data_IF_477334820789
#
_entry.id   IF_477334820789
#
_cell.length_a   1.000
_cell.length_b   1.000
_cell.length_c   1.000
_cell.angle_alpha   90.00
_cell.angle_beta   90.00
_cell.angle_gamma   90.00
#
_symmetry.space_group_name_H-M   'P 1'
#
loop_
_entity.id
_entity.type
_entity.pdbx_description
1 polymer ?
#
# COMPACT_ATOMS: atom_id res chain seq x y z
N UNK A 1 1.79 -12.25 -0.06
CA UNK A 1 2.70 -11.37 -0.93
C UNK A 1 1.16 -11.50 -2.07
N UNK A 2 1.20 -10.99 -2.69
CA UNK A 2 0.68 -11.01 -4.22
C UNK A 2 0.93 -11.47 -5.28
N UNK A 3 0.74 -12.41 -5.75
CA UNK A 3 1.35 -13.15 -6.92
C UNK A 3 2.44 -12.29 -7.94
N UNK A 4 1.72 -11.45 -8.45
CA UNK A 4 2.33 -10.20 -9.47
C UNK A 4 3.35 -9.96 -8.97
N UNK A 5 2.93 -9.31 -7.71
CA UNK A 5 4.38 -8.46 -6.88
C UNK A 5 5.21 -9.98 -6.35
N UNK A 6 5.21 -10.71 -6.53
CA UNK A 6 6.05 -12.03 -5.98
C UNK A 6 6.81 -12.23 -7.45
N UNK A 7 5.76 -11.59 -8.67
CA UNK A 7 6.72 -12.13 -10.18
C UNK A 7 8.03 -11.07 -10.46
N UNK A 8 7.35 -9.50 -10.21
CA UNK A 8 7.89 -8.61 -10.42
C UNK A 8 9.30 -8.66 -9.33
N UNK A 9 9.48 -9.21 -8.28
CA UNK A 9 10.55 -9.32 -7.34
C UNK A 9 11.30 -10.23 -7.99
N UNK A 10 11.09 -10.85 -8.23
CA UNK A 10 11.96 -12.39 -8.63
C UNK A 10 12.79 -11.90 -10.28
N UNK A 11 11.58 -11.13 -10.90
CA UNK A 11 12.45 -10.63 -12.38
C UNK A 11 13.26 -9.87 -12.26
N UNK A 12 13.01 -8.92 -10.82
CA UNK A 12 14.31 -7.81 -10.75
C UNK A 12 15.09 -8.52 -9.61
N UNK A 13 14.84 -9.19 -8.96
CA UNK A 13 16.23 -10.44 -8.51
C UNK A 13 17.29 -10.48 -9.72
N UNK A 14 16.75 -11.28 -10.53
CA UNK A 14 16.94 -12.37 -11.74
C UNK A 14 18.28 -11.29 -12.98
N UNK A 15 17.55 -10.08 -12.80
CA UNK A 15 18.17 -9.23 -13.53
C UNK A 15 19.15 -8.29 -13.06
N UNK A 16 18.92 -7.92 -11.56
CA UNK A 16 19.73 -7.37 -11.23
C UNK A 16 20.49 -7.73 -10.12
N UNK A 17 20.35 -8.82 -9.47
CA UNK A 17 21.14 -9.35 -8.07
C UNK A 17 20.25 -8.54 -6.98
N UNK A 18 21.27 -9.27 -6.17
CA UNK A 18 21.29 -8.44 -4.52
C UNK A 18 22.86 -8.07 -4.48
N UNK A 19 22.75 -6.81 -3.59
CA UNK A 19 23.95 -6.81 -2.60
C UNK A 19 24.86 -7.44 -2.01
N UNK A 20 25.89 -7.30 -1.76
CA UNK A 20 27.12 -8.04 -0.83
C UNK A 20 25.96 -8.44 0.38
N UNK A 21 25.47 -7.45 1.00
CA UNK A 21 24.74 -7.03 2.49
C UNK A 21 23.05 -7.74 2.49
N UNK A 22 22.70 -8.01 0.85
CA UNK A 22 21.17 -8.90 0.74
C UNK A 22 20.56 -7.32 0.28
N UNK A 23 20.60 -6.19 0.15
CA UNK A 23 19.74 -5.64 -0.03
C UNK A 23 19.25 -5.81 -1.62
N UNK A 24 17.99 -5.80 -1.96
CA UNK A 24 17.09 -5.99 -2.96
C UNK A 24 17.54 -4.84 -4.01
N UNK A 25 17.04 -3.26 -3.72
CA UNK A 25 17.29 -2.19 -4.46
C UNK A 25 18.39 -1.41 -4.12
N UNK A 26 19.21 -1.72 -4.96
CA UNK A 26 20.95 -0.68 -5.03
C UNK A 26 20.68 0.04 -5.85
N UNK A 27 21.42 1.24 -5.52
CA UNK A 27 21.55 2.24 -6.67
C UNK A 27 22.60 2.24 -7.46
N UNK A 28 22.41 3.06 -8.48
CA UNK A 28 23.72 2.71 -9.84
C UNK A 28 25.08 2.19 -9.44
N UNK A 29 25.34 2.86 -8.79
CA UNK A 29 26.97 2.79 -8.40
C UNK A 29 26.98 1.50 -7.00
N UNK A 30 26.10 0.89 -6.95
CA UNK A 30 26.16 -0.40 -6.01
C UNK A 30 25.70 0.15 -4.54
N UNK A 31 25.49 1.42 -3.65
CA UNK A 31 24.77 2.14 -2.56
C UNK A 31 23.51 1.69 -2.25
N UNK A 32 22.90 2.38 -1.29
CA UNK A 32 21.67 2.78 -1.51
C UNK A 32 21.39 3.69 -2.09
N UNK A 33 19.74 3.22 -2.33
CA UNK A 33 18.84 4.07 -3.53
C UNK A 33 18.52 5.70 -2.64
N UNK A 34 19.19 6.77 -3.52
CA UNK A 34 18.42 8.23 -2.84
C UNK A 34 17.57 8.28 -2.69
N UNK A 35 16.83 9.26 -1.72
CA UNK A 35 15.58 9.92 -1.66
C UNK A 35 15.24 11.13 -3.56
N UNK A 36 15.87 11.27 -4.02
CA UNK A 36 16.01 11.87 -5.23
C UNK A 36 15.82 10.91 -6.09
N UNK A 37 16.87 9.61 -6.14
CA UNK A 37 16.49 9.06 -7.44
C UNK A 37 14.90 8.05 -6.98
N UNK A 38 14.78 8.05 -5.66
CA UNK A 38 13.32 7.22 -5.30
C UNK A 38 12.25 7.71 -5.97
N UNK A 39 12.48 9.25 -5.52
CA UNK A 39 11.44 10.40 -5.91
C UNK A 39 11.08 10.56 -7.51
N UNK A 40 12.50 10.47 -7.90
CA UNK A 40 12.04 10.69 -9.52
C UNK A 40 11.61 9.79 -10.24
N UNK A 41 12.28 8.54 -10.06
CA UNK A 41 11.51 6.87 -10.24
C UNK A 41 9.86 6.92 -10.11
N UNK A 42 9.57 7.30 -8.93
CA UNK A 42 8.02 7.11 -8.70
C UNK A 42 7.30 8.59 -9.40
N UNK A 43 7.67 9.82 -9.87
CA UNK A 43 6.87 10.87 -10.43
C UNK A 43 7.08 10.41 -11.50
N UNK A 44 8.14 9.42 -12.51
CA UNK A 44 7.83 9.47 -13.77
C UNK A 44 6.90 8.06 -14.29
N UNK A 45 6.80 6.94 -13.22
CA UNK A 45 6.23 5.87 -12.64
C UNK A 45 4.25 6.42 -12.71
N UNK A 46 4.10 7.11 -11.66
CA UNK A 46 3.22 8.02 -11.43
C UNK A 46 2.41 8.67 -13.22
N UNK A 47 3.81 9.38 -13.87
CA UNK A 47 3.29 9.72 -14.74
C UNK A 47 2.68 9.04 -16.32
N UNK A 48 3.37 7.54 -16.12
CA UNK A 48 3.50 6.75 -16.86
C UNK A 48 1.63 5.47 -16.71
N UNK A 49 1.56 6.23 -15.18
CA UNK A 49 0.21 5.26 -14.54
C UNK A 49 -1.30 5.60 -14.87
N UNK A 50 -0.81 6.96 -14.55
CA UNK A 50 -1.82 8.32 -14.87
C UNK A 50 -2.60 8.60 -16.54
N UNK A 51 -3.95 8.98 -16.00
CA UNK A 51 -4.21 10.11 -17.01
C UNK A 51 -3.95 11.36 -17.06
N UNK A 52 -3.76 12.24 -17.92
CA UNK A 52 -3.22 13.49 -17.75
C UNK A 52 -4.28 14.42 -16.59
N UNK A 53 -5.57 14.26 -16.74
CA UNK A 53 -6.64 14.59 -15.49
C UNK A 53 -6.11 14.15 -14.59
N UNK A 54 -5.62 12.83 -14.05
CA UNK A 54 -5.45 12.12 -12.81
C UNK A 54 -4.02 12.53 -12.25
N UNK A 55 -3.01 12.63 -13.20
CA UNK A 55 -1.66 13.16 -12.94
C UNK A 55 -1.80 14.83 -12.68
N UNK A 56 -2.69 15.85 -13.12
CA UNK A 56 -2.40 16.80 -12.54
C UNK A 56 -3.46 16.90 -11.20
N UNK A 57 -3.96 16.04 -10.93
CA UNK A 57 -4.46 16.01 -9.51
C UNK A 57 -3.65 16.25 -8.59
N UNK A 58 -3.94 16.22 -7.17
CA UNK A 58 -3.29 15.51 -5.51
C UNK A 58 -3.07 14.11 -6.02
N UNK A 59 -3.82 13.17 -7.07
CA UNK A 59 -4.34 11.90 -6.82
C UNK A 59 -2.45 11.56 -6.33
N UNK A 60 -2.27 10.79 -5.42
CA UNK A 60 -0.64 9.76 -5.09
C UNK A 60 0.36 10.86 -5.18
N UNK A 61 0.16 12.20 -5.02
CA UNK A 61 1.22 12.94 -5.27
C UNK A 61 2.62 12.62 -4.51
N UNK A 62 2.45 12.14 -3.47
CA UNK A 62 3.54 11.39 -2.85
C UNK A 62 3.63 9.93 -2.14
N UNK A 63 4.75 9.52 -2.25
CA UNK A 63 4.78 7.89 -2.55
C UNK A 63 4.24 7.35 -0.72
N UNK A 64 4.24 8.19 -0.17
CA UNK A 64 3.70 8.15 1.13
C UNK A 64 2.04 7.19 0.38
N UNK A 65 1.16 8.24 -0.55
CA UNK A 65 0.10 7.64 -0.50
C UNK A 65 0.26 6.30 -0.92
N UNK A 66 0.36 5.26 -1.51
CA UNK A 66 0.79 4.07 -1.89
C UNK A 66 0.24 3.55 -0.53
N UNK A 67 1.05 3.70 0.49
CA UNK A 67 0.69 3.12 1.74
C UNK A 67 -0.39 3.22 2.22
N UNK A 68 -1.04 4.73 2.30
CA UNK A 68 -2.57 4.54 2.28
C UNK A 68 -3.26 3.99 1.77
N UNK A 69 -3.31 4.31 0.58
CA UNK A 69 -4.25 3.21 0.04
C UNK A 69 -3.80 1.82 -0.28
N UNK A 70 -3.10 0.79 0.48
CA UNK A 70 -2.87 0.13 0.78
C UNK A 70 -3.96 -0.38 2.03
N UNK A 71 -3.19 0.25 2.91
CA UNK A 71 -3.53 0.19 4.29
C UNK A 71 -5.73 0.38 4.52
N UNK A 72 -5.98 1.68 3.56
CA UNK A 72 -7.38 1.79 3.56
C UNK A 72 -7.78 0.61 2.86
N UNK A 73 -7.45 -0.09 1.56
CA UNK A 73 -8.06 -1.27 1.07
C UNK A 73 -7.83 -2.35 1.95
N UNK A 74 -7.36 -2.59 2.74
CA UNK A 74 -6.98 -3.86 3.52
C UNK A 74 -7.96 -3.59 4.35
N UNK A 75 -8.26 -2.54 5.20
CA UNK A 75 -9.29 -2.14 6.32
C UNK A 75 -10.79 -2.39 5.99
N UNK A 76 -10.45 -2.25 4.47
CA UNK A 76 -12.37 -1.83 3.88
C UNK A 76 -12.29 -3.24 3.58
N UNK A 77 -11.19 -4.29 3.40
CA UNK A 77 -11.73 -5.47 2.79
C UNK A 77 -12.21 -6.65 3.96
N UNK A 78 -11.57 -6.32 5.18
CA UNK A 78 -11.76 -7.11 6.14
C UNK A 78 -12.38 -6.67 7.72
N UNK A 79 -12.05 -5.26 7.76
CA UNK A 79 -12.79 -4.60 9.10
C UNK A 79 -11.59 -5.04 10.15
N UNK A 80 -10.56 -5.58 9.81
CA UNK A 80 -10.08 -6.38 10.99
C UNK A 80 -8.87 -4.96 11.18
N UNK A 81 -9.04 -4.25 12.13
CA UNK A 81 -7.98 -2.95 13.08
C UNK A 81 -6.83 -3.95 13.26
N UNK A 82 -6.77 -4.92 14.50
CA UNK A 82 -5.60 -4.89 14.96
C UNK A 82 -4.78 -5.85 13.79
N UNK A 83 -5.24 -6.73 12.69
CA UNK A 83 -4.69 -7.32 11.66
C UNK A 83 -4.28 -6.61 11.29
N UNK A 84 -4.59 -5.43 10.44
CA UNK A 84 -4.01 -4.73 9.29
C UNK A 84 -3.01 -3.89 10.06
N UNK A 85 -3.31 -3.87 11.41
CA UNK A 85 -2.09 -2.77 12.36
C UNK A 85 -0.91 -3.52 12.17
N UNK A 86 -0.98 -4.94 12.41
CA UNK A 86 0.03 -6.11 12.28
C UNK A 86 0.63 -5.89 11.09
N UNK A 87 -0.06 -5.97 10.22
CA UNK A 87 0.75 -6.20 8.71
C UNK A 87 1.43 -4.46 7.97
N UNK A 88 0.63 -3.74 8.91
CA UNK A 88 1.53 -2.01 8.36
C UNK A 88 2.42 -2.02 9.17
N UNK A 89 2.95 -2.48 10.28
CA UNK A 89 3.73 -2.43 11.44
C UNK A 89 3.70 -1.24 12.49
N UNK A 90 2.55 -0.79 12.85
CA UNK A 90 2.11 -0.15 13.54
C UNK A 90 0.50 -0.42 14.87
N UNK A 91 0.94 0.25 15.99
CA UNK A 91 -0.42 -0.19 16.50
C UNK A 91 -1.70 0.55 16.12
N UNK A 92 -2.42 -0.38 16.91
CA UNK A 92 -3.87 -0.59 16.59
C UNK A 92 -4.48 1.30 16.82
N UNK A 93 -3.59 1.69 17.96
CA UNK A 93 -4.17 3.19 18.41
C UNK A 93 -3.70 4.25 16.92
N UNK A 94 -2.56 4.16 16.61
CA UNK A 94 -2.19 4.29 15.27
C UNK A 94 -2.80 4.06 13.97
N UNK A 95 -3.24 2.90 14.00
CA UNK A 95 -4.19 2.84 12.48
C UNK A 95 -5.48 3.84 12.94
N UNK A 96 -6.66 3.62 14.01
CA UNK A 96 -7.84 3.91 14.32
C UNK A 96 -7.44 5.47 13.99
N UNK A 97 -6.64 6.57 14.84
CA UNK A 97 -6.41 7.86 15.06
C UNK A 97 -5.84 8.21 13.48
N UNK A 98 -5.46 7.37 12.39
CA UNK A 98 -5.38 7.97 11.09
C UNK A 98 -6.08 7.34 10.03
N UNK A 99 -6.87 6.12 10.40
CA UNK A 99 -8.05 5.50 9.15
C UNK A 99 -8.97 5.18 9.96
N UNK A 100 -9.63 6.32 10.79
CA UNK A 100 -11.33 6.07 11.44
C UNK A 100 -12.37 6.12 10.40
N UNK A 101 -12.03 7.22 10.09
CA UNK A 101 -13.20 7.52 8.62
C UNK A 101 -13.22 6.32 7.77
N UNK A 102 -12.13 5.26 7.22
CA UNK A 102 -12.43 4.17 6.81
C UNK A 102 -12.95 2.91 7.32
N UNK A 103 -13.06 3.03 9.13
CA UNK A 103 -13.75 1.98 9.47
C UNK A 103 -15.34 2.90 9.84
N UNK A 104 -15.67 3.93 9.75
CA UNK A 104 -16.72 4.76 9.66
C UNK A 104 -18.02 5.01 8.16
N UNK A 105 -17.23 4.87 7.12
CA UNK A 105 -17.55 4.32 5.87
C UNK A 105 -18.43 3.24 5.95
N UNK A 106 -18.15 2.29 6.30
CA UNK A 106 -19.12 0.68 6.63
C UNK A 106 -19.95 0.56 7.21
N UNK A 107 -20.61 1.70 7.56
CA UNK A 107 -21.56 1.09 8.58
C UNK A 107 -22.57 0.61 8.24
N UNK A 108 -23.29 1.03 6.46
CA UNK A 108 -24.48 0.57 5.94
C UNK A 108 -24.13 -1.05 5.78
N UNK A 109 -22.93 -1.33 4.90
CA UNK A 109 -22.58 -2.49 4.78
C UNK A 109 -22.41 -3.32 6.15
N UNK A 110 -22.16 -3.33 6.75
CA UNK A 110 -21.46 -3.75 8.34
C UNK A 110 -23.17 -4.13 9.36
N UNK A 111 -24.28 -3.10 9.14
CA UNK A 111 -25.41 -3.51 9.50
C UNK A 111 -25.90 -4.42 8.82
N UNK A 112 -26.01 -4.48 7.27
CA UNK A 112 -26.35 -6.09 6.24
C UNK A 112 -26.14 -7.14 6.15
N UNK A 113 -24.45 -6.80 6.69
CA UNK A 113 -23.59 -8.20 7.13
C UNK A 113 -24.18 -8.76 8.50
N UNK A 114 -24.53 -7.76 9.61
CA UNK A 114 -24.91 -7.63 11.00
C UNK A 114 -26.35 -8.73 11.00
N UNK A 115 -27.31 -8.05 9.76
CA UNK A 115 -28.49 -8.11 10.21
C UNK A 115 -28.77 -9.88 9.15
N UNK A 116 -27.92 -10.21 8.00
CA UNK A 116 -27.49 -11.92 7.65
C UNK A 116 -27.05 -12.63 8.88
N UNK A 117 -26.03 -12.46 9.35
CA UNK A 117 -25.50 -13.36 10.30
C UNK A 117 -26.60 -13.99 11.59
N UNK A 118 -27.54 -12.81 12.53
CA UNK A 118 -28.54 -12.41 13.20
C UNK A 118 -29.85 -13.16 12.43
N UNK A 119 -30.25 -12.67 11.47
CA UNK A 119 -31.24 -12.81 10.98
C UNK A 119 -32.22 -14.74 10.60
N UNK A 120 -30.58 -15.43 10.89
CA UNK A 120 -31.14 -17.16 10.74
C UNK A 120 -30.74 -17.42 12.19
N UNK A 121 -32.28 -17.78 12.50
CA UNK A 121 -32.23 -18.00 13.87
C UNK A 121 -33.84 -18.16 14.11
#
# INVERSE_FOLDING_TARGET
MHPELAELLRQHLDAYGSSPDGHIFVGAHGGAVTDRTYLQVFHEARGAAFTSEEASSPLMDVPYALRHAAVSTWLRATGDAPQVAAWAGHSVAVLLRVYAKCVSGAQGSNLERILDATGQS
#
